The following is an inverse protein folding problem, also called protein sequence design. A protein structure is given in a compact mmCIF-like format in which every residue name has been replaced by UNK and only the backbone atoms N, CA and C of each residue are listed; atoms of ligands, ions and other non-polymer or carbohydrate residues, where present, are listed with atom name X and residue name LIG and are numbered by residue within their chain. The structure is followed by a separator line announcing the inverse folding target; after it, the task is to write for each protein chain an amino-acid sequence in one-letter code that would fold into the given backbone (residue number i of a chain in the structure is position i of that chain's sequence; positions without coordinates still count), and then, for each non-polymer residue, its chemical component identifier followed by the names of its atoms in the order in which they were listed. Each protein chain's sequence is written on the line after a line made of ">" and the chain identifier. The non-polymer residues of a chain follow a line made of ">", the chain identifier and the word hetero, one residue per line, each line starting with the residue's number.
data_IF_169318112780
#
_entry.id   IF_169318112780
#
_cell.length_a   1.000
_cell.length_b   1.000
_cell.length_c   1.000
_cell.angle_alpha   90.00
_cell.angle_beta   90.00
_cell.angle_gamma   90.00
#
_symmetry.space_group_name_H-M   'P 1'
#
loop_
_entity.id
_entity.type
_entity.pdbx_description
1 polymer ?
#
# COMPACT_ATOMS: atom_id res chain seq x y z
N UNK A 1 -7.91 8.06 1.39
CA UNK A 1 -7.15 7.80 2.91
C UNK A 1 -7.98 6.90 3.72
N UNK A 2 -8.15 5.86 4.25
CA UNK A 2 -8.20 5.46 5.35
C UNK A 2 -7.94 4.89 6.35
N UNK A 3 -7.86 5.26 7.71
CA UNK A 3 -6.66 5.35 8.25
C UNK A 3 -7.51 3.99 9.62
N UNK A 4 -9.00 3.88 9.64
CA UNK A 4 -9.98 2.61 10.29
C UNK A 4 -9.49 1.71 9.86
N UNK A 5 -9.09 1.75 8.36
CA UNK A 5 -9.32 0.39 7.58
C UNK A 5 -7.42 -0.06 8.22
N UNK A 6 -6.29 0.54 7.83
CA UNK A 6 -4.97 0.45 7.79
C UNK A 6 -5.18 0.01 9.79
N UNK A 7 -5.86 0.53 10.25
CA UNK A 7 -5.70 -0.03 12.31
C UNK A 7 -6.29 -1.29 12.04
N UNK A 8 -7.51 -1.55 11.10
CA UNK A 8 -7.82 -3.12 11.39
C UNK A 8 -7.29 -4.09 10.72
N UNK A 9 -6.70 -3.65 9.46
CA UNK A 9 -5.27 -4.92 9.09
C UNK A 9 -4.29 -5.05 9.88
N UNK A 10 -3.78 -4.11 11.07
CA UNK A 10 -3.00 -4.22 11.68
C UNK A 10 -2.83 -4.67 12.53
N UNK A 11 -4.43 -4.35 13.32
CA UNK A 11 -4.96 -5.38 14.53
C UNK A 11 -5.20 -6.97 14.21
N UNK A 12 -5.39 -6.76 12.71
CA UNK A 12 -5.10 -8.65 12.61
C UNK A 12 -4.32 -9.64 11.88
N UNK A 13 -3.25 -8.85 11.90
CA UNK A 13 -1.92 -8.80 11.06
C UNK A 13 -2.41 -9.61 9.59
N UNK A 14 -2.71 -8.54 8.64
CA UNK A 14 -3.28 -8.44 7.58
C UNK A 14 -2.08 -8.35 6.68
N UNK A 15 -1.97 -8.59 5.85
CA UNK A 15 -1.05 -8.25 4.38
C UNK A 15 -1.10 -6.95 4.12
N UNK A 16 -1.07 -5.85 3.59
CA UNK A 16 -1.51 -4.78 2.85
C UNK A 16 -0.88 -4.41 1.76
N UNK A 17 -1.24 -3.68 0.88
CA UNK A 17 -1.02 -3.32 -0.54
C UNK A 17 -1.25 -2.23 -0.98
N UNK A 18 -0.91 -0.71 -1.43
CA UNK A 18 -1.33 0.87 -1.46
C UNK A 18 -0.79 0.31 -3.31
N UNK A 19 -1.97 0.94 -4.06
CA UNK A 19 -2.27 0.71 -5.02
C UNK A 19 -2.64 1.51 -5.76
N UNK A 20 -3.14 1.93 -6.98
CA UNK A 20 -3.44 3.33 -7.64
C UNK A 20 -5.00 3.35 -8.43
N UNK A 21 -5.35 2.26 -7.88
CA UNK A 21 -6.85 2.09 -9.05
C UNK A 21 -6.92 2.66 -10.25
N UNK A 22 -5.92 3.00 -10.81
CA UNK A 22 -5.47 3.71 -12.04
C UNK A 22 -6.13 3.58 -13.15
N UNK A 23 -6.73 3.95 -14.19
CA UNK A 23 -8.10 3.82 -15.27
C UNK A 23 -7.20 4.47 -16.49
N UNK A 24 -6.10 5.46 -16.34
CA UNK A 24 -5.41 5.69 -17.39
C UNK A 24 -3.92 5.85 -16.79
N UNK A 25 -2.57 6.51 -18.05
CA UNK A 25 -1.43 6.20 -17.29
C UNK A 25 -1.20 7.92 -16.49
N UNK A 26 -1.96 8.80 -16.55
CA UNK A 26 -2.00 9.94 -15.86
C UNK A 26 -2.34 9.97 -14.81
N UNK A 27 -2.89 8.87 -14.07
CA UNK A 27 -3.23 8.47 -12.48
C UNK A 27 -2.11 7.80 -11.66
N UNK A 28 -1.54 7.55 -12.66
CA UNK A 28 -0.11 6.45 -12.21
C UNK A 28 0.70 7.28 -11.19
N UNK A 29 1.10 7.24 -10.23
CA UNK A 29 1.51 7.95 -8.69
C UNK A 29 3.16 7.32 -8.97
N UNK A 30 4.24 7.70 -8.68
CA UNK A 30 5.45 7.68 -8.22
C UNK A 30 5.50 7.05 -6.51
N UNK A 31 6.77 6.57 -5.91
CA UNK A 31 6.93 5.63 -4.80
C UNK A 31 6.68 6.29 -3.66
N UNK A 32 6.92 8.13 -4.09
CA UNK A 32 6.99 9.17 -3.05
C UNK A 32 5.25 9.17 -2.58
N UNK A 33 4.28 9.57 -3.60
CA UNK A 33 3.11 9.81 -3.46
C UNK A 33 2.66 8.46 -3.01
N UNK A 34 2.87 7.34 -3.55
CA UNK A 34 2.34 6.01 -3.02
C UNK A 34 2.89 6.42 -1.06
N UNK A 35 4.12 6.14 -1.01
CA UNK A 35 4.48 6.66 0.95
C UNK A 35 3.48 7.64 1.44
N UNK A 36 3.27 8.57 1.10
CA UNK A 36 2.06 10.01 1.60
C UNK A 36 1.06 9.23 1.88
N UNK A 37 0.48 8.27 0.87
CA UNK A 37 -0.76 8.12 0.83
C UNK A 37 -0.38 6.57 2.17
N UNK A 38 0.29 5.44 2.17
CA UNK A 38 0.06 5.58 3.41
C UNK A 38 0.38 6.13 4.73
N UNK A 39 1.23 6.81 4.75
CA UNK A 39 1.34 8.39 5.81
C UNK A 39 -0.07 8.57 6.46
N UNK A 40 -0.66 9.02 5.53
CA UNK A 40 -1.79 9.63 5.89
C UNK A 40 -3.34 8.61 6.30
N UNK A 41 -2.78 7.68 5.77
CA UNK A 41 -3.46 6.31 6.44
C UNK A 41 -2.94 5.58 7.56
N UNK A 42 -2.08 6.17 8.28
CA UNK A 42 -1.40 6.27 9.33
C UNK A 42 -0.49 4.87 9.65
N UNK A 43 -0.16 4.36 8.75
CA UNK A 43 0.84 3.36 8.78
C UNK A 43 2.47 4.35 8.71
N UNK A 44 3.17 3.69 8.70
CA UNK A 44 4.89 3.76 9.12
C UNK A 44 5.70 3.66 8.02
N UNK A 45 6.91 4.33 7.94
CA UNK A 45 7.35 3.81 6.94
C UNK A 45 8.04 2.38 6.97
N UNK A 46 8.04 1.88 7.97
CA UNK A 46 8.52 0.23 7.95
C UNK A 46 6.59 -0.42 7.18
N UNK A 47 5.75 0.24 7.56
CA UNK A 47 4.45 -0.37 6.90
C UNK A 47 4.72 -0.36 5.56
N UNK A 48 4.71 0.95 5.26
CA UNK A 48 5.02 1.60 3.82
C UNK A 48 5.43 0.68 2.96
N UNK A 49 6.86 0.09 3.34
CA UNK A 49 8.15 -0.68 2.70
C UNK A 49 7.26 -1.66 2.82
N UNK A 50 6.97 -2.51 3.80
CA UNK A 50 6.51 -3.91 3.79
C UNK A 50 5.11 -4.03 2.83
N UNK A 51 4.27 -3.06 2.33
CA UNK A 51 3.13 -3.04 1.55
C UNK A 51 3.86 -3.23 -0.24
N UNK A 52 4.92 -2.22 -0.37
CA UNK A 52 5.76 -3.11 -1.21
C UNK A 52 6.33 -4.80 -1.74
N UNK A 53 6.66 -5.19 -0.42
CA UNK A 53 7.14 -6.23 -0.09
C UNK A 53 6.04 -7.04 -0.82
N UNK A 54 4.96 -6.71 0.00
CA UNK A 54 3.86 -7.98 -0.22
C UNK A 54 3.19 -8.12 -1.65
N UNK A 55 3.21 -6.48 -2.31
CA UNK A 55 3.02 -6.18 -3.38
C UNK A 55 3.71 -7.55 -4.52
N UNK A 56 5.03 -7.19 -4.75
CA UNK A 56 5.95 -8.56 -5.53
C UNK A 56 5.72 -9.73 -4.58
N UNK A 57 5.48 -9.69 -3.44
CA UNK A 57 5.20 -11.24 -3.15
C UNK A 57 4.08 -11.91 -3.75
N UNK A 58 3.02 -10.81 -3.90
CA UNK A 58 1.62 -11.33 -4.75
C UNK A 58 1.72 -11.69 -6.14
N UNK A 59 2.69 -10.38 -6.82
CA UNK A 59 2.84 -10.55 -8.25
C UNK A 59 3.63 -12.04 -8.80
N UNK A 60 4.67 -12.23 -7.82
CA UNK A 60 5.70 -13.60 -8.08
C UNK A 60 4.84 -14.52 -8.11
N UNK A 61 3.43 -15.02 -7.85
CA UNK A 61 2.48 -16.10 -7.47
C UNK A 61 2.38 -16.09 -9.19
N UNK A 62 2.19 -15.08 -9.87
CA UNK A 62 1.35 -15.18 -11.11
C UNK A 62 2.51 -15.31 -12.56
N UNK A 63 4.24 -14.97 -12.18
CA UNK A 63 4.74 -15.12 -12.98
C UNK A 63 5.48 -16.64 -12.47
#
# INVERSE_FOLDING_TARGET
>A
ENPEIAKICKKFNLEMVIDTDAHSAGELIDYEKAKDTGLNAGLSEDDVRQTNENAKKIFKKFI
#
